data_IF_157732657835
#
_entry.id   IF_157732657835
#
_cell.length_a   1.000
_cell.length_b   1.000
_cell.length_c   1.000
_cell.angle_alpha   90.00
_cell.angle_beta   90.00
_cell.angle_gamma   90.00
#
_symmetry.space_group_name_H-M   'P 1'
#
loop_
_entity.id
_entity.type
_entity.pdbx_description
1 polymer ?
#
# COMPACT_ATOMS: atom_id res chain seq x y z
N UNK A 1 -3.45 10.57 8.25
CA UNK A 1 -2.32 9.91 8.31
C UNK A 1 -1.65 8.73 7.61
N UNK A 2 -0.50 8.53 7.84
CA UNK A 2 0.08 7.46 7.41
C UNK A 2 0.50 6.67 8.59
N UNK A 3 0.54 5.15 8.26
CA UNK A 3 0.99 4.15 9.30
C UNK A 3 2.26 3.36 8.33
N UNK A 4 3.11 2.73 10.00
CA UNK A 4 4.16 2.31 9.06
C UNK A 4 4.26 0.85 8.38
N UNK A 5 4.88 0.79 7.44
CA UNK A 5 4.98 -0.86 7.32
C UNK A 5 5.49 -1.72 8.24
N UNK A 6 4.08 -2.53 8.15
CA UNK A 6 4.44 -3.87 9.20
C UNK A 6 6.13 -4.62 9.41
N UNK A 7 6.67 -4.50 10.59
CA UNK A 7 7.98 -5.14 10.77
C UNK A 7 7.99 -6.65 10.48
N UNK A 8 7.03 -7.34 10.50
CA UNK A 8 7.27 -8.76 10.23
C UNK A 8 6.81 -8.95 8.52
N UNK A 9 6.44 -8.17 8.28
CA UNK A 9 6.01 -8.44 6.39
C UNK A 9 6.98 -8.02 5.74
N UNK A 10 7.93 -8.98 5.04
CA UNK A 10 8.95 -8.49 3.88
C UNK A 10 8.02 -7.24 3.32
N UNK A 11 9.03 -6.14 2.81
CA UNK A 11 8.84 -4.91 2.53
C UNK A 11 8.84 -5.30 0.97
N UNK A 12 7.69 -4.67 0.41
CA UNK A 12 8.26 -4.49 -1.06
C UNK A 12 9.19 -3.89 -1.60
N UNK A 13 9.31 -3.51 -2.79
CA UNK A 13 10.18 -2.53 -2.99
C UNK A 13 9.39 -1.28 -3.23
N UNK A 14 9.51 -0.65 -2.47
CA UNK A 14 9.03 0.99 -2.43
C UNK A 14 9.59 2.07 -2.92
N UNK A 15 9.29 2.84 -3.32
CA UNK A 15 9.94 4.18 -4.36
C UNK A 15 10.63 4.74 -2.99
N UNK A 16 11.92 4.94 -3.40
CA UNK A 16 12.54 6.04 -2.74
C UNK A 16 12.51 7.37 -3.51
N UNK A 17 12.90 8.49 -2.87
CA UNK A 17 12.81 9.82 -3.15
C UNK A 17 14.17 10.57 -2.24
N UNK A 18 15.00 11.49 -3.20
CA UNK A 18 15.87 12.23 -2.41
C UNK A 18 15.70 13.51 -1.82
N UNK A 19 16.59 13.72 -0.83
CA UNK A 19 16.77 14.78 -0.04
C UNK A 19 16.93 16.16 -0.63
N UNK A 20 16.25 17.13 -0.96
CA UNK A 20 16.72 18.13 -2.64
C UNK A 20 16.21 19.18 -2.23
N UNK A 21 16.44 20.75 -2.09
CA UNK A 21 15.74 21.92 -2.06
C UNK A 21 14.48 21.91 -2.94
N UNK A 22 14.11 21.03 -3.86
CA UNK A 22 13.06 20.79 -4.87
C UNK A 22 12.03 20.00 -4.19
N UNK A 23 11.95 19.69 -3.14
CA UNK A 23 10.99 18.96 -2.64
C UNK A 23 10.53 19.78 -1.47
N UNK A 24 9.40 19.50 -1.32
CA UNK A 24 8.38 20.29 -0.30
C UNK A 24 9.01 19.77 0.82
N UNK A 25 9.76 20.65 2.05
CA UNK A 25 9.90 20.29 3.66
C UNK A 25 8.67 19.51 3.98
N UNK A 26 8.00 19.89 3.93
CA UNK A 26 6.49 18.79 4.70
C UNK A 26 6.17 17.52 4.01
N UNK A 27 6.66 17.29 2.63
CA UNK A 27 6.64 16.05 2.47
C UNK A 27 7.51 15.05 3.85
N UNK A 28 8.77 15.72 3.57
CA UNK A 28 9.76 15.10 4.71
C UNK A 28 9.26 14.46 6.19
N UNK A 29 8.33 15.57 6.12
CA UNK A 29 7.84 15.69 7.70
C UNK A 29 6.37 14.46 7.71
N UNK A 30 5.38 14.51 6.19
CA UNK A 30 4.33 13.43 6.12
C UNK A 30 5.72 11.72 6.29
N UNK A 31 6.09 11.53 5.93
CA UNK A 31 6.56 10.14 5.91
C UNK A 31 7.66 9.85 7.23
N UNK A 32 7.81 10.77 8.04
CA UNK A 32 8.02 10.27 9.25
C UNK A 32 7.15 9.29 10.25
N UNK A 33 6.05 9.70 10.03
CA UNK A 33 5.32 9.24 10.93
C UNK A 33 4.63 7.81 10.10
N UNK A 34 4.97 6.96 8.81
CA UNK A 34 4.55 6.02 8.48
C UNK A 34 4.78 6.37 6.46
N UNK A 35 3.81 5.07 5.97
CA UNK A 35 3.94 5.57 4.65
C UNK A 35 2.77 5.26 4.02
N UNK A 36 1.94 4.55 4.79
CA UNK A 36 0.53 3.75 4.06
C UNK A 36 -0.16 4.66 4.49
N UNK A 37 -0.95 4.84 3.71
CA UNK A 37 -2.36 6.37 3.72
C UNK A 37 -3.42 5.65 4.23
N UNK A 38 -3.63 6.61 5.67
CA UNK A 38 -4.97 6.24 5.69
C UNK A 38 -6.42 6.63 4.90
N UNK A 39 -6.31 7.62 4.01
CA UNK A 39 -6.89 8.07 2.94
C UNK A 39 -5.94 8.03 2.00
N UNK A 40 -6.56 6.96 0.76
CA UNK A 40 -5.85 6.51 0.35
C UNK A 40 -6.34 6.51 -1.48
N UNK A 41 -7.44 7.08 -1.76
CA UNK A 41 -8.35 7.59 -2.87
C UNK A 41 -8.28 9.05 -3.64
N UNK A 42 -8.01 9.31 -4.62
CA UNK A 42 -7.98 10.34 -5.09
C UNK A 42 -8.63 10.54 -6.00
N UNK A 43 -10.12 11.21 -5.99
CA UNK A 43 -10.75 11.10 -7.23
C UNK A 43 -9.90 12.22 -8.28
N UNK A 44 -10.33 11.51 -9.47
CA UNK A 44 -9.92 11.98 -10.95
C UNK A 44 -10.84 12.41 -11.41
N UNK A 45 -10.61 13.54 -12.29
CA UNK A 45 -12.13 13.76 -13.51
C UNK A 45 -11.83 12.86 -14.40
N UNK A 46 -11.01 11.99 -14.81
CA UNK A 46 -10.64 11.29 -15.88
C UNK A 46 -10.45 10.40 -15.63
N UNK A 47 -10.77 9.19 -16.38
CA UNK A 47 -10.61 7.35 -15.78
C UNK A 47 -9.40 7.41 -15.67
N UNK A 48 -8.83 6.63 -14.77
CA UNK A 48 -7.60 5.76 -14.78
C UNK A 48 -7.53 4.33 -15.11
N UNK A 49 -6.78 3.57 -14.70
CA UNK A 49 -6.92 1.98 -14.96
C UNK A 49 -6.80 1.22 -13.47
N UNK A 50 -6.98 2.21 -12.33
CA UNK A 50 -7.41 2.14 -11.39
C UNK A 50 -9.46 1.47 -11.16
N UNK A 51 -9.71 3.01 -11.42
CA UNK A 51 -11.51 3.32 -11.90
C UNK A 51 -11.62 4.45 -12.42
N UNK A 52 -13.09 4.60 -12.64
CA UNK A 52 -13.60 5.77 -13.26
C UNK A 52 -13.41 6.86 -12.77
N UNK A 53 -13.30 7.00 -11.71
CA UNK A 53 -13.55 8.15 -10.51
C UNK A 53 -12.37 8.83 -9.78
N UNK A 54 -10.64 8.01 -10.23
CA UNK A 54 -9.75 7.96 -9.46
C UNK A 54 -9.19 6.83 -9.34
N UNK A 55 -8.43 6.83 -8.43
CA UNK A 55 -6.81 6.19 -8.53
C UNK A 55 -6.18 6.09 -7.11
N UNK A 56 -5.72 4.77 -6.83
CA UNK A 56 -5.29 4.65 -5.36
C UNK A 56 -3.61 5.03 -5.51
N UNK A 57 -3.37 5.59 -4.25
CA UNK A 57 -1.69 6.03 -3.62
C UNK A 57 -1.75 4.69 -2.57
N UNK A 58 -0.77 3.75 -3.00
CA UNK A 58 -0.42 2.47 -2.03
C UNK A 58 0.56 2.47 -1.07
N UNK A 59 1.54 3.55 -1.37
CA UNK A 59 2.69 3.90 -0.34
C UNK A 59 3.34 5.53 -1.07
N UNK A 60 4.03 6.06 0.12
CA UNK A 60 4.74 7.03 -0.09
C UNK A 60 6.12 6.43 0.15
N UNK A 61 7.03 6.97 -0.53
CA UNK A 61 8.46 7.17 -0.93
C UNK A 61 9.49 7.62 0.27
N UNK A 62 10.17 6.43 0.69
CA UNK A 62 11.01 6.72 1.91
C UNK A 62 12.59 7.68 1.04
N UNK A 63 12.92 8.30 2.15
CA UNK A 63 14.51 9.40 2.12
C UNK A 63 15.24 7.91 1.50
N UNK A 64 15.99 8.04 -0.38
CA UNK A 64 16.91 7.40 -0.29
C UNK A 64 17.36 8.00 -1.85
N UNK A 65 18.01 7.18 -2.64
CA UNK A 65 18.46 7.72 -4.38
C UNK A 65 17.27 7.81 -4.74
N UNK A 66 17.39 8.59 -5.97
CA UNK A 66 15.77 8.64 -6.97
C UNK A 66 15.69 7.56 -7.49
N UNK A 67 14.70 7.40 -7.18
CA UNK A 67 13.31 6.29 -8.83
C UNK A 67 13.54 6.92 -9.87
N UNK A 68 14.72 5.79 -10.58
CA UNK A 68 14.92 6.20 -12.25
C UNK A 68 13.69 5.22 -12.97
N UNK A 69 13.17 5.60 -13.89
CA UNK A 69 12.47 5.23 -14.76
C UNK A 69 12.51 5.87 -16.41
N UNK A 70 13.37 4.78 -17.36
CA UNK A 70 13.51 5.35 -18.46
C UNK A 70 12.08 6.00 -19.09
N UNK A 71 10.81 5.71 -18.97
CA UNK A 71 9.68 6.07 -19.07
C UNK A 71 9.34 7.17 -18.31
N UNK A 72 9.69 8.17 -18.12
CA UNK A 72 9.42 9.02 -17.46
C UNK A 72 10.00 10.32 -18.07
N UNK A 73 9.31 11.44 -17.77
CA UNK A 73 10.20 13.14 -17.41
C UNK A 73 11.53 12.58 -16.36
N UNK A 74 12.78 13.40 -17.41
CA UNK A 74 13.65 13.82 -16.27
C UNK A 74 13.37 14.89 -15.33
N UNK A 75 12.04 15.62 -15.30
CA UNK A 75 11.83 16.47 -14.69
C UNK A 75 10.50 16.14 -13.68
N UNK A 76 10.28 15.15 -13.36
CA UNK A 76 9.07 14.26 -12.70
C UNK A 76 9.81 13.75 -11.94
N UNK A 77 9.67 14.11 -11.03
CA UNK A 77 10.32 13.04 -9.37
C UNK A 77 9.11 12.33 -8.99
N UNK A 78 8.93 11.00 -8.88
CA UNK A 78 8.24 10.17 -8.24
C UNK A 78 8.22 9.86 -6.83
N UNK A 79 7.29 10.12 -5.92
CA UNK A 79 7.16 9.98 -4.76
C UNK A 79 5.93 8.59 -4.23
N UNK A 80 5.66 8.15 -5.55
CA UNK A 80 4.72 6.99 -4.80
C UNK A 80 4.73 6.05 -6.10
N UNK A 81 4.41 4.82 -6.06
CA UNK A 81 4.56 3.73 -7.54
C UNK A 81 3.97 2.56 -6.95
N UNK A 82 3.30 2.39 -7.67
CA UNK A 82 2.28 0.83 -8.45
C UNK A 82 2.57 0.02 -9.26
N UNK A 83 3.26 -0.57 -9.88
CA UNK A 83 3.12 -1.21 -11.55
C UNK A 83 3.91 -0.12 -12.20
N UNK A 84 2.72 0.45 -12.96
CA UNK A 84 3.25 1.21 -14.19
C UNK A 84 2.64 2.84 -13.60
N UNK A 85 1.81 3.48 -12.87
CA UNK A 85 1.55 4.10 -11.99
C UNK A 85 2.37 5.09 -11.29
N UNK A 86 2.11 6.09 -10.80
CA UNK A 86 3.25 7.02 -10.27
C UNK A 86 2.63 8.17 -10.21
N UNK A 87 2.67 8.78 -8.87
CA UNK A 87 3.00 9.91 -8.17
C UNK A 87 3.75 10.84 -8.54
N UNK A 88 4.09 11.93 -8.51
CA UNK A 88 5.57 12.59 -8.02
C UNK A 88 5.19 14.10 -8.26
N UNK A 89 6.16 14.97 -7.92
CA UNK A 89 6.61 16.32 -8.24
C UNK A 89 7.01 16.26 -9.77
N UNK A 90 6.21 17.90 -10.45
CA UNK A 90 6.56 18.64 -11.63
C UNK A 90 7.47 19.44 -11.18
N UNK A 91 9.07 19.37 -11.65
CA UNK A 91 10.22 20.26 -11.05
C UNK A 91 9.85 20.91 -11.87
N UNK A 92 9.30 21.45 -13.59
CA UNK A 92 9.18 22.56 -14.21
C UNK A 92 8.51 23.86 -13.40
N UNK A 93 7.44 23.46 -12.36
CA UNK A 93 6.49 24.64 -12.22
C UNK A 93 6.80 24.81 -10.30
N UNK A 94 6.35 26.14 -10.37
CA UNK A 94 6.52 26.70 -8.84
C UNK A 94 5.45 27.50 -8.76
N UNK A 95 4.74 26.54 -7.21
CA UNK A 95 4.84 25.77 -6.56
C UNK A 95 4.80 24.60 -7.54
N UNK A 96 5.51 23.50 -7.05
CA UNK A 96 5.58 21.77 -7.60
C UNK A 96 4.38 20.94 -7.30
N UNK A 97 3.84 21.83 -8.35
CA UNK A 97 2.61 20.48 -8.89
C UNK A 97 2.94 18.80 -8.84
N UNK A 98 1.25 18.34 -8.79
CA UNK A 98 1.89 16.65 -8.20
C UNK A 98 1.34 16.35 -9.60
N UNK A 99 1.88 15.14 -10.18
CA UNK A 99 1.52 14.56 -11.10
C UNK A 99 0.99 13.09 -11.20
N UNK A 100 -0.03 12.81 -11.59
CA UNK A 100 -0.27 11.08 -11.87
C UNK A 100 0.21 10.97 -13.19
N UNK A 101 1.02 10.08 -13.24
CA UNK A 101 1.35 9.37 -14.74
C UNK A 101 1.42 7.80 -14.74
N UNK A 102 0.53 7.59 -15.88
CA UNK A 102 0.36 5.94 -16.17
C UNK A 102 0.98 5.88 -17.69
N UNK A 103 2.51 4.70 -17.30
CA UNK A 103 3.01 4.40 -18.41
C UNK A 103 2.42 3.43 -19.45
N UNK A 104 1.80 2.70 -18.53
CA UNK A 104 1.01 1.65 -19.62
C UNK A 104 0.16 1.96 -19.90
N UNK A 105 -0.68 3.11 -20.33
CA UNK A 105 -2.00 3.71 -21.22
C UNK A 105 -1.70 4.97 -21.53
N UNK A 106 -0.10 5.72 -21.08
CA UNK A 106 0.13 6.81 -21.49
C UNK A 106 -0.72 8.09 -21.03
N UNK A 107 -1.57 7.93 -20.01
CA UNK A 107 -1.74 8.49 -18.93
C UNK A 107 -1.24 10.16 -18.16
N UNK A 108 -1.48 11.07 -18.48
CA UNK A 108 -0.58 12.26 -17.54
C UNK A 108 -1.28 13.24 -17.38
N UNK A 109 -1.89 13.58 -15.84
CA UNK A 109 -2.75 13.98 -14.92
C UNK A 109 -1.93 15.20 -14.09
N UNK A 110 -2.33 16.23 -14.09
CA UNK A 110 -2.17 17.07 -13.03
C UNK A 110 -3.37 16.69 -12.14
N UNK A 111 -3.35 16.47 -10.85
CA UNK A 111 -4.02 15.99 -9.67
C UNK A 111 -3.78 17.05 -8.36
N UNK A 112 -2.99 17.81 -8.39
CA UNK A 112 -3.09 19.14 -7.53
C UNK A 112 -1.71 19.88 -7.45
N UNK A 113 -2.46 21.20 -7.32
CA UNK A 113 -1.12 22.09 -7.80
C UNK A 113 -0.43 22.11 -6.74
N UNK A 114 -0.55 21.84 -5.74
CA UNK A 114 0.65 21.55 -4.54
C UNK A 114 0.71 20.06 -3.66
N UNK A 115 1.31 20.09 -2.70
CA UNK A 115 1.39 18.70 -1.84
C UNK A 115 0.54 18.99 -0.89
N UNK A 116 0.37 19.54 -0.40
CA UNK A 116 -0.45 20.16 0.70
C UNK A 116 -2.15 20.11 -0.43
N UNK A 117 -2.72 20.44 -1.10
CA UNK A 117 -3.66 20.51 -2.06
C UNK A 117 -3.83 18.97 -2.17
N UNK A 118 -3.00 18.02 -2.72
CA UNK A 118 -3.23 16.84 -2.70
C UNK A 118 -3.53 16.31 -1.08
N UNK A 119 -2.94 16.16 -0.31
CA UNK A 119 -3.35 15.41 0.88
C UNK A 119 -4.38 15.81 1.35
N UNK A 120 -5.11 17.17 1.00
CA UNK A 120 -5.99 17.45 1.10
C UNK A 120 -7.76 17.06 0.49
N UNK A 121 -7.32 16.19 -0.75
CA UNK A 121 -8.15 15.53 -1.66
C UNK A 121 -7.97 14.02 -1.74
N UNK A 122 -7.30 13.80 -0.89
CA UNK A 122 -7.30 12.05 -0.54
C UNK A 122 -8.01 11.80 0.99
N UNK A 123 -8.89 10.63 0.19
CA UNK A 123 -10.22 9.91 0.71
C UNK A 123 -9.82 8.40 1.28
N UNK A 124 -10.60 8.36 2.38
CA UNK A 124 -11.02 6.91 2.46
C UNK A 124 -12.32 6.27 1.85
N UNK A 125 -11.23 4.91 1.37
CA UNK A 125 -12.33 4.72 0.40
C UNK A 125 -12.23 2.96 0.90
N UNK A 126 -13.34 1.90 0.31
CA UNK A 126 -13.26 0.72 0.53
C UNK A 126 -11.81 0.01 0.45
N UNK A 127 -11.73 -0.96 1.31
CA UNK A 127 -10.73 -2.08 1.47
C UNK A 127 -11.72 -3.55 0.13
N UNK A 128 -10.86 -2.90 -0.84
CA UNK A 128 -11.52 -3.80 -1.94
C UNK A 128 -10.08 -4.54 -2.72
N UNK A 129 -9.66 -5.70 -2.54
CA UNK A 129 -8.99 -6.48 -3.73
C UNK A 129 -10.12 -6.97 -4.79
N UNK A 130 -9.38 -6.45 -6.33
CA UNK A 130 -10.06 -7.27 -7.68
C UNK A 130 -9.51 -8.94 -7.13
N UNK A 131 -10.97 -9.77 -8.59
CA UNK A 131 -10.61 -11.03 -8.51
C UNK A 131 -9.10 -10.95 -9.35
N UNK A 132 -8.08 -10.67 -9.18
CA UNK A 132 -7.16 -11.04 -10.10
C UNK A 132 -5.70 -10.84 -8.77
N UNK A 133 -4.76 -11.34 -9.28
CA UNK A 133 -3.63 -11.34 -8.43
C UNK A 133 -3.00 -10.18 -8.34
N UNK A 134 -2.72 -8.96 -7.55
CA UNK A 134 -2.14 -7.64 -7.61
C UNK A 134 -1.01 -8.05 -6.58
N UNK A 135 -0.33 -6.60 -6.94
CA UNK A 135 1.45 -6.42 -6.66
C UNK A 135 1.56 -6.47 -4.81
N UNK A 136 1.90 -7.18 -4.26
CA UNK A 136 2.35 -7.33 -2.85
C UNK A 136 2.29 -5.97 -1.77
N UNK A 137 2.62 -4.70 -2.63
CA UNK A 137 2.31 -3.57 -1.81
C UNK A 137 1.10 -3.15 -1.91
N UNK A 138 0.30 -3.43 -2.59
CA UNK A 138 -1.22 -3.23 -2.57
C UNK A 138 -2.05 -4.03 -1.78
N UNK A 139 -2.00 -5.28 -1.46
CA UNK A 139 -2.47 -6.41 -0.49
C UNK A 139 -1.81 -5.81 0.69
N UNK A 140 -1.03 -5.37 1.20
CA UNK A 140 -0.27 -5.07 2.18
C UNK A 140 -0.63 -3.50 2.30
N UNK A 141 -0.47 -2.77 1.45
CA UNK A 141 -1.63 -1.04 2.12
C UNK A 141 -2.72 -1.64 2.63
N UNK A 142 -4.01 -2.46 1.89
CA UNK A 142 -5.16 -2.96 2.37
C UNK A 142 -5.31 -3.98 3.53
N UNK A 143 -4.13 -4.83 3.65
CA UNK A 143 -3.97 -5.49 4.71
C UNK A 143 -4.17 -4.70 6.11
N UNK A 144 -3.20 -3.63 5.82
CA UNK A 144 -3.08 -2.72 7.63
C UNK A 144 -3.90 -1.70 7.58
N UNK A 145 -4.50 -1.07 6.61
CA UNK A 145 -5.82 -0.54 6.87
C UNK A 145 -7.16 -0.84 7.10
N UNK A 146 -7.23 -2.15 6.86
CA UNK A 146 -8.15 -3.11 7.31
C UNK A 146 -8.97 -2.74 8.98
N UNK A 147 -10.03 -2.85 9.04
CA UNK A 147 -10.76 -3.07 10.04
C UNK A 147 -11.14 -4.91 9.89
N UNK A 148 -11.41 -5.26 11.40
CA UNK A 148 -11.27 -6.69 11.71
C UNK A 148 -12.46 -7.13 10.98
N UNK A 149 -13.46 -6.48 10.28
CA UNK A 149 -14.83 -6.98 9.57
C UNK A 149 -14.07 -7.01 8.51
N UNK A 150 -13.27 -6.53 7.96
CA UNK A 150 -12.49 -6.53 6.08
C UNK A 150 -11.61 -7.88 6.07
N UNK A 151 -11.12 -8.22 7.20
CA UNK A 151 -9.92 -9.46 7.11
C UNK A 151 -10.52 -10.70 6.31
N UNK A 152 -11.88 -11.22 6.80
CA UNK A 152 -12.49 -12.47 6.17
C UNK A 152 -12.30 -12.61 4.34
N UNK A 153 -12.56 -11.10 3.93
CA UNK A 153 -12.51 -11.23 2.77
C UNK A 153 -10.65 -10.92 1.89
N UNK A 154 -9.86 -10.65 2.57
CA UNK A 154 -8.71 -10.36 2.50
C UNK A 154 -8.26 -11.69 2.70
N UNK A 155 -8.55 -12.41 3.77
CA UNK A 155 -8.05 -14.16 3.39
C UNK A 155 -8.67 -14.63 2.84
N UNK A 156 -10.00 -14.65 2.09
CA UNK A 156 -10.11 -15.21 0.65
C UNK A 156 -9.93 -14.97 -0.10
N UNK A 157 -8.93 -13.74 -0.42
CA UNK A 157 -8.30 -13.46 -1.58
C UNK A 157 -6.81 -13.96 -1.55
N UNK A 158 -6.31 -13.95 0.00
CA UNK A 158 -5.11 -14.69 0.31
C UNK A 158 -5.37 -16.20 -0.28
N UNK A 159 -5.85 -16.54 -0.07
CA UNK A 159 -6.22 -18.36 -0.27
C UNK A 159 -6.09 -18.84 -1.43
N UNK A 160 -6.63 -17.48 -2.19
CA UNK A 160 -6.62 -17.50 -4.07
C UNK A 160 -5.65 -17.17 -4.79
N UNK A 161 -5.05 -16.33 -4.16
CA UNK A 161 -4.36 -15.55 -5.03
C UNK A 161 -2.44 -15.49 -4.59
N UNK A 162 -2.45 -15.86 -3.01
CA UNK A 162 -1.12 -15.96 -2.60
C UNK A 162 -0.96 -17.38 -2.08
N UNK A 163 0.67 -17.53 -1.66
CA UNK A 163 0.90 -18.54 -1.17
C UNK A 163 0.98 -18.24 0.54
N UNK A 164 1.16 -19.77 1.10
CA UNK A 164 0.89 -19.39 2.62
C UNK A 164 2.40 -18.89 3.01
N UNK A 165 3.39 -18.97 2.75
CA UNK A 165 4.43 -18.39 2.83
C UNK A 165 4.73 -17.06 3.18
N UNK A 166 3.41 -16.24 2.26
CA UNK A 166 3.16 -14.61 2.52
C UNK A 166 2.01 -14.68 3.52
N UNK A 167 1.28 -15.67 3.78
CA UNK A 167 -0.03 -15.09 5.17
C UNK A 167 0.39 -15.80 6.18
N UNK A 168 1.87 -16.65 6.89
CA UNK A 168 2.41 -16.91 7.97
C UNK A 168 2.65 -15.33 8.94
N UNK A 169 3.40 -14.68 8.05
CA UNK A 169 3.55 -13.46 8.51
C UNK A 169 2.32 -12.52 8.80
N UNK A 170 1.74 -12.21 8.18
CA UNK A 170 0.45 -11.41 8.43
C UNK A 170 -0.43 -12.14 9.73
N UNK A 171 -0.58 -13.16 9.74
CA UNK A 171 -1.19 -13.79 10.88
C UNK A 171 -0.42 -13.56 12.11
N UNK A 172 0.59 -13.79 12.15
CA UNK A 172 1.48 -13.16 13.01
C UNK A 172 1.48 -11.86 13.64
N UNK A 173 1.67 -10.72 12.71
CA UNK A 173 1.66 -9.56 12.94
C UNK A 173 -0.02 -9.11 13.01
N UNK A 174 -1.27 -10.05 13.18
CA UNK A 174 -2.47 -10.05 13.77
C UNK A 174 -2.67 -10.39 15.04
N UNK A 175 -1.85 -11.37 15.23
CA UNK A 175 -1.86 -11.86 17.06
C UNK A 175 -1.48 -11.15 17.64
N UNK A 176 -0.11 -10.00 17.00
CA UNK A 176 0.24 -9.05 17.96
C UNK A 176 -0.58 -7.64 17.65
N UNK A 177 -1.91 -7.28 17.22
CA UNK A 177 -2.64 -6.05 17.30
C UNK A 177 -2.55 -5.99 18.50
N UNK A 178 -3.18 -4.51 18.63
CA UNK A 178 -3.58 -4.16 19.74
C UNK A 178 -5.26 -4.15 19.65
N UNK A 179 -5.52 -4.18 18.79
CA UNK A 179 -7.35 -4.50 18.60
C UNK A 179 -7.40 -5.88 18.25
N UNK A 180 -8.37 -6.31 19.75
CA UNK A 180 -8.85 -7.66 20.35
C UNK A 180 -9.66 -8.29 18.68
N UNK A 181 -10.37 -7.52 18.59
CA UNK A 181 -11.23 -8.08 17.12
C UNK A 181 -10.18 -8.53 16.38
N UNK A 182 -9.01 -8.02 15.58
CA UNK A 182 -7.93 -8.05 14.78
C UNK A 182 -7.61 -9.38 15.17
N UNK A 183 -6.71 -9.53 16.54
CA UNK A 183 -6.65 -11.10 17.19
C UNK A 183 -7.69 -11.91 16.51
N UNK A 184 -8.75 -11.98 16.91
CA UNK A 184 -10.01 -12.75 17.06
C UNK A 184 -10.32 -13.08 15.64
N UNK A 185 -10.09 -12.48 14.73
CA UNK A 185 -9.74 -12.91 12.76
C UNK A 185 -8.86 -13.81 12.76
N UNK A 186 -7.63 -13.15 13.20
CA UNK A 186 -6.47 -14.00 12.89
C UNK A 186 -6.37 -15.13 13.64
N UNK A 187 -7.38 -15.41 14.66
CA UNK A 187 -7.29 -16.98 15.31
C UNK A 187 -8.15 -17.71 14.19
N UNK A 188 -9.38 -17.00 14.29
CA UNK A 188 -10.23 -18.10 13.08
C UNK A 188 -9.45 -18.65 11.60
N UNK A 189 -8.84 -17.34 11.48
CA UNK A 189 -8.20 -17.89 10.22
C UNK A 189 -6.94 -19.15 9.64
N UNK A 190 -6.41 -18.93 11.34
CA UNK A 190 -5.21 -19.95 11.60
C UNK A 190 -6.03 -21.00 11.95
N UNK A 191 -7.51 -21.27 12.86
CA UNK A 191 -8.14 -22.45 13.08
C UNK A 191 -8.72 -23.35 11.97
N UNK A 192 -9.43 -21.95 11.10
CA UNK A 192 -9.59 -22.83 9.61
C UNK A 192 -8.22 -23.17 8.67
N UNK A 193 -7.42 -22.58 8.64
CA UNK A 193 -6.40 -22.80 7.72
C UNK A 193 -5.81 -24.54 8.21
N UNK A 194 -5.38 -24.68 9.33
CA UNK A 194 -5.19 -26.04 10.36
C UNK A 194 -5.99 -27.31 9.78
N UNK A 195 -7.28 -26.62 10.02
CA UNK A 195 -8.61 -27.83 10.15
C UNK A 195 -8.89 -28.05 7.98
N UNK A 196 -8.65 -27.29 7.56
CA UNK A 196 -9.35 -27.56 6.04
C UNK A 196 -8.00 -27.30 5.09
N UNK A 197 -7.13 -26.74 5.37
CA UNK A 197 -5.40 -26.57 4.44
C UNK A 197 -4.12 -26.64 5.27
N UNK A 198 -4.28 -27.84 5.75
CA UNK A 198 -2.98 -27.94 6.73
C UNK A 198 -1.84 -27.80 6.33
N UNK A 199 -1.21 -28.06 4.88
CA UNK A 199 -0.07 -27.86 4.44
C UNK A 199 -0.23 -26.30 3.46
N UNK A 200 -0.83 -25.62 3.82
CA UNK A 200 -0.81 -24.32 3.30
C UNK A 200 0.11 -23.29 4.25
N UNK A 201 0.22 -23.27 5.09
CA UNK A 201 1.09 -22.50 6.09
C UNK A 201 2.69 -23.41 5.86
N UNK A 202 3.81 -22.57 6.50
CA UNK A 202 5.11 -23.65 6.74
C UNK A 202 4.93 -23.77 7.87
N UNK A 203 5.54 -24.79 8.25
CA UNK A 203 5.58 -25.49 9.13
C UNK A 203 6.07 -25.08 10.39
N UNK A 204 7.12 -24.23 9.91
CA UNK A 204 7.54 -23.20 11.20
C UNK A 204 6.59 -21.91 11.82
N UNK A 205 5.63 -21.48 10.44
CA UNK A 205 4.62 -20.25 10.79
C UNK A 205 3.25 -21.10 11.45
N UNK A 206 3.16 -22.39 11.41
CA UNK A 206 2.06 -23.35 12.00
C UNK A 206 2.29 -23.46 13.74
N UNK A 207 3.62 -23.74 13.82
CA UNK A 207 4.46 -23.90 15.23
C UNK A 207 4.14 -22.83 15.88
N UNK A 208 4.68 -21.62 15.32
CA UNK A 208 4.33 -20.31 15.60
C UNK A 208 3.11 -19.85 16.27
N UNK A 209 2.56 -20.00 15.41
CA UNK A 209 1.26 -19.56 15.62
C UNK A 209 0.20 -20.33 17.03
N UNK A 210 0.95 -21.76 16.45
CA UNK A 210 -0.05 -22.73 17.70
C UNK A 210 -0.09 -22.06 19.21
N UNK A 211 1.34 -21.78 19.29
CA UNK A 211 2.08 -21.11 20.83
C UNK A 211 1.32 -19.59 20.76
N UNK A 212 0.44 -18.79 20.10
CA UNK A 212 -0.23 -17.85 20.11
C UNK A 212 -1.56 -17.99 20.10
N UNK A 213 -2.46 -18.48 19.11
CA UNK A 213 -3.74 -18.53 18.95
C UNK A 213 -4.30 -20.39 19.49
N UNK A 214 -3.61 -21.10 19.57
CA UNK A 214 -3.92 -22.39 20.20
C UNK A 214 -4.37 -22.57 21.86
#
# INVERSE_FOLDING_TARGET
>A
MLQPWPNLIPRPDLPTIPKTAAIPPAYFKLIQTGILPMNWWLPTKEPTSDAIDGVGIHAFATVGPAMTSNDLPAHFLPFAKTGHQYFGFDLQQEPRQIRYIDTEVDQWLTVAMDLPAFMKQLQPHEVKLPEISVDPQIFGHMAVIATAAEWPALFDYAREFMAGQAIGPWLRWLAQSKEEAKRQVGMEEFHFLTRYQPNFLTPNDTLTLQHVFG
#
